data_IF_887564653861
#
_entry.id   IF_887564653861
#
_cell.length_a   1.000
_cell.length_b   1.000
_cell.length_c   1.000
_cell.angle_alpha   90.00
_cell.angle_beta   90.00
_cell.angle_gamma   90.00
#
_symmetry.space_group_name_H-M   'P 1'
#
loop_
_entity.id
_entity.type
_entity.pdbx_description
1 polymer ?
#
# COMPACT_ATOMS: atom_id res chain seq x y z
N UNK A 1 11.90 -17.86 10.31
CA UNK A 1 10.56 -17.62 9.02
C UNK A 1 9.99 -18.01 9.92
N UNK A 2 8.36 -16.80 10.11
CA UNK A 2 7.44 -17.29 10.93
C UNK A 2 5.69 -17.67 9.69
N UNK A 3 5.47 -18.61 9.84
CA UNK A 3 4.28 -18.94 8.78
C UNK A 3 2.99 -18.24 9.36
N UNK A 4 2.44 -17.76 8.43
CA UNK A 4 1.26 -16.47 8.25
C UNK A 4 0.12 -17.74 7.61
N UNK A 5 -0.55 -17.92 8.35
CA UNK A 5 -1.76 -19.07 8.45
C UNK A 5 -3.04 -17.80 8.41
N UNK A 6 -4.35 -18.70 8.14
CA UNK A 6 -5.14 -18.16 8.17
C UNK A 6 -6.28 -18.72 7.21
N UNK A 7 -7.80 -18.33 7.01
CA UNK A 7 -8.20 -19.36 5.67
C UNK A 7 -8.31 -18.42 4.48
N UNK A 8 -7.82 -19.41 3.26
CA UNK A 8 -8.55 -19.05 2.02
C UNK A 8 -9.60 -18.55 1.78
N UNK A 9 -9.85 -17.39 0.75
CA UNK A 9 -10.94 -16.85 0.69
C UNK A 9 -11.30 -16.68 -1.06
N UNK A 10 -12.19 -16.77 -1.23
CA UNK A 10 -12.24 -16.09 -2.84
C UNK A 10 -12.40 -14.62 -3.24
N UNK A 11 -12.28 -14.02 -4.39
CA UNK A 11 -12.57 -12.76 -3.93
C UNK A 11 -13.94 -12.00 -3.48
N UNK A 12 -14.90 -13.05 -3.99
CA UNK A 12 -16.63 -12.66 -4.19
C UNK A 12 -16.46 -12.83 -2.35
N UNK A 13 -15.98 -13.68 -1.57
CA UNK A 13 -15.92 -13.58 -0.28
C UNK A 13 -15.09 -12.64 0.72
N UNK A 14 -14.10 -12.56 -0.20
CA UNK A 14 -13.15 -11.23 0.87
C UNK A 14 -14.33 -9.36 0.00
N UNK A 15 -14.95 -9.61 -1.12
CA UNK A 15 -15.59 -8.24 -1.34
C UNK A 15 -16.20 -8.07 -0.01
N UNK A 16 -17.06 -9.03 0.22
CA UNK A 16 -18.48 -9.62 0.90
C UNK A 16 -17.82 -9.19 2.60
N UNK A 17 -16.24 -9.19 3.07
CA UNK A 17 -16.20 -8.84 4.44
C UNK A 17 -16.35 -7.66 4.64
N UNK A 18 -16.71 -7.87 5.88
CA UNK A 18 -17.20 -6.32 6.78
C UNK A 18 -15.33 -5.89 7.47
N UNK A 19 -14.46 -6.83 7.37
CA UNK A 19 -12.91 -6.16 7.70
C UNK A 19 -12.26 -7.10 7.18
N UNK A 20 -11.38 -5.78 6.23
CA UNK A 20 -10.43 -6.39 5.14
C UNK A 20 -8.98 -6.10 6.07
N UNK A 21 -8.68 -5.33 7.08
CA UNK A 21 -7.53 -5.10 7.63
C UNK A 21 -6.56 -6.65 7.59
N UNK A 22 -7.30 -7.77 8.09
CA UNK A 22 -6.47 -8.95 8.58
C UNK A 22 -6.67 -9.85 7.07
N UNK A 23 -6.99 -9.41 5.57
CA UNK A 23 -6.95 -9.73 4.25
C UNK A 23 -5.50 -9.69 3.81
N UNK A 24 -5.12 -10.53 3.60
CA UNK A 24 -3.99 -10.18 2.25
C UNK A 24 -4.14 -10.96 1.02
N UNK A 25 -3.79 -10.10 0.08
CA UNK A 25 -3.62 -10.36 -1.66
C UNK A 25 -2.36 -11.51 -1.92
N UNK A 26 -2.91 -12.00 -3.08
CA UNK A 26 -1.52 -12.46 -3.77
C UNK A 26 -1.33 -11.53 -4.56
N UNK A 27 -0.14 -11.61 -4.89
CA UNK A 27 0.43 -10.50 -6.77
C UNK A 27 0.17 -11.09 -7.36
N UNK A 28 0.18 -10.49 -8.36
CA UNK A 28 -0.35 -10.87 -9.99
C UNK A 28 0.13 -12.29 -10.37
N UNK A 29 1.43 -12.47 -10.33
CA UNK A 29 2.02 -13.60 -10.68
C UNK A 29 1.23 -15.17 -9.72
N UNK A 30 1.46 -14.85 -8.56
CA UNK A 30 0.79 -15.73 -7.84
C UNK A 30 -0.38 -16.11 -8.04
N UNK A 31 -1.32 -14.89 -8.40
CA UNK A 31 -2.72 -15.07 -8.50
C UNK A 31 -3.15 -15.45 -9.97
N UNK A 32 -2.12 -15.35 -11.22
CA UNK A 32 -2.22 -15.86 -12.88
C UNK A 32 -2.01 -17.83 -11.89
N UNK A 33 -1.63 -17.90 -11.31
CA UNK A 33 -0.80 -19.72 -10.93
C UNK A 33 -1.91 -20.20 -10.70
N UNK A 34 -2.52 -19.51 -9.58
CA UNK A 34 -3.76 -20.27 -9.07
C UNK A 34 -4.62 -20.04 -10.60
N UNK A 35 -5.52 -19.13 -10.89
CA UNK A 35 -6.24 -19.12 -11.91
C UNK A 35 -5.89 -19.97 -12.88
N UNK A 36 -4.89 -20.50 -13.37
CA UNK A 36 -4.07 -21.59 -14.28
C UNK A 36 -4.75 -22.93 -13.57
N UNK A 37 -4.59 -22.93 -12.46
CA UNK A 37 -5.17 -23.79 -12.01
C UNK A 37 -6.66 -24.58 -11.58
N UNK A 38 -7.07 -23.66 -11.71
CA UNK A 38 -8.43 -23.32 -11.70
C UNK A 38 -8.73 -23.25 -9.99
N UNK A 39 -7.78 -22.82 -9.50
CA UNK A 39 -7.96 -22.42 -7.64
C UNK A 39 -8.78 -21.06 -7.32
N UNK A 40 -9.82 -20.49 -6.93
CA UNK A 40 -10.41 -19.45 -7.25
C UNK A 40 -9.81 -18.60 -5.50
N UNK A 41 -9.13 -19.19 -4.79
CA UNK A 41 -9.12 -18.75 -3.59
C UNK A 41 -7.69 -17.68 -4.04
N UNK A 42 -7.78 -16.60 -3.99
CA UNK A 42 -6.61 -15.43 -4.38
C UNK A 42 -6.62 -14.91 -2.99
N UNK A 43 -7.24 -14.82 -2.13
CA UNK A 43 -6.70 -14.15 -0.75
C UNK A 43 -6.59 -15.07 0.67
N UNK A 44 -5.66 -14.50 1.81
CA UNK A 44 -5.86 -14.95 2.60
C UNK A 44 -6.26 -14.06 4.01
N UNK A 45 -7.32 -14.76 4.46
CA UNK A 45 -7.96 -14.11 5.64
C UNK A 45 -7.48 -14.58 7.16
N UNK A 46 -6.66 -13.93 8.10
CA UNK A 46 -5.98 -14.05 9.27
C UNK A 46 -6.93 -13.78 10.30
N UNK A 47 -8.08 -13.35 10.32
CA UNK A 47 -9.43 -12.75 11.25
C UNK A 47 -9.21 -13.53 11.97
N UNK A 48 -10.08 -14.64 11.80
CA UNK A 48 -10.37 -15.93 12.24
C UNK A 48 -10.08 -17.18 12.56
N UNK A 49 -8.63 -17.28 12.08
CA UNK A 49 -7.53 -19.07 12.13
C UNK A 49 -6.67 -18.11 11.95
N UNK A 50 -6.08 -16.98 12.02
CA UNK A 50 -4.19 -16.28 11.77
C UNK A 50 -3.28 -17.03 13.01
N UNK A 51 -2.73 -17.06 12.70
CA UNK A 51 -1.05 -17.19 13.23
C UNK A 51 -1.06 -15.77 13.78
N UNK A 52 -0.13 -15.27 14.65
CA UNK A 52 0.87 -14.50 15.66
C UNK A 52 1.14 -13.62 14.33
N UNK A 53 1.16 -13.61 13.19
CA UNK A 53 1.55 -13.03 11.94
C UNK A 53 0.61 -12.03 12.02
N UNK A 54 -1.00 -12.17 12.20
CA UNK A 54 -1.80 -11.12 12.10
C UNK A 54 -1.44 -9.79 13.13
N UNK A 55 -0.76 -9.98 13.53
CA UNK A 55 0.12 -9.11 15.32
C UNK A 55 0.48 -7.81 14.24
N UNK A 56 1.29 -8.63 13.80
CA UNK A 56 2.47 -7.78 12.63
C UNK A 56 2.19 -6.85 12.54
N UNK A 57 2.90 -5.36 12.38
CA UNK A 57 2.17 -3.81 11.56
C UNK A 57 2.25 -3.93 10.27
N UNK A 58 1.97 -2.63 9.43
CA UNK A 58 2.18 -2.65 7.97
C UNK A 58 3.27 -1.31 8.73
N UNK A 59 4.30 -1.03 8.06
CA UNK A 59 5.67 0.16 8.13
C UNK A 59 5.64 0.28 6.34
N UNK A 60 5.61 0.91 5.83
CA UNK A 60 6.28 1.63 4.57
C UNK A 60 7.19 2.32 4.98
N UNK A 61 7.87 2.80 6.21
CA UNK A 61 9.43 3.50 6.06
C UNK A 61 10.71 2.95 6.65
N UNK A 62 10.78 1.45 7.35
CA UNK A 62 11.26 0.73 7.78
C UNK A 62 10.98 -1.07 8.15
N UNK A 63 10.02 -1.34 7.32
CA UNK A 63 9.41 -2.95 7.17
C UNK A 63 11.19 -3.83 7.53
N UNK A 64 11.32 -4.64 8.53
CA UNK A 64 11.90 -5.14 9.17
C UNK A 64 11.79 -7.02 8.54
N UNK A 65 10.66 -6.97 7.93
CA UNK A 65 9.91 -8.22 7.72
C UNK A 65 9.47 -8.16 5.88
N UNK A 66 9.73 -9.66 5.37
CA UNK A 66 9.02 -9.66 3.93
C UNK A 66 8.42 -10.64 4.09
N UNK A 67 7.34 -10.90 3.23
CA UNK A 67 6.69 -12.02 2.73
C UNK A 67 6.73 -12.42 1.49
N UNK A 68 6.76 -13.93 1.96
CA UNK A 68 7.37 -14.68 0.55
C UNK A 68 6.26 -15.86 0.80
N UNK A 69 6.20 -16.37 -0.33
CA UNK A 69 5.16 -17.77 -0.78
C UNK A 69 6.00 -18.81 -1.29
N UNK A 70 5.20 -19.54 -0.72
CA UNK A 70 5.90 -21.38 -0.81
C UNK A 70 4.37 -21.92 -1.56
N UNK A 71 5.16 -22.58 -2.71
CA UNK A 71 5.97 -23.28 -3.44
C UNK A 71 6.44 -21.86 -4.33
N UNK A 72 8.10 -21.42 -4.22
CA UNK A 72 8.10 -20.20 -5.18
C UNK A 72 7.63 -20.36 -6.84
N UNK A 73 7.43 -21.29 -7.44
CA UNK A 73 7.51 -21.48 -8.59
C UNK A 73 6.42 -22.49 -8.49
N UNK A 74 4.90 -21.68 -8.59
CA UNK A 74 4.11 -22.27 -8.62
C UNK A 74 2.81 -21.62 -7.79
N UNK A 75 1.16 -22.13 -7.96
CA UNK A 75 0.70 -22.04 -6.93
C UNK A 75 0.84 -21.79 -5.58
N UNK A 76 0.62 -20.06 -4.85
CA UNK A 76 1.30 -20.43 -3.62
C UNK A 76 0.51 -21.29 -3.09
N UNK A 77 0.49 -21.95 -1.58
CA UNK A 77 0.25 -22.34 -0.63
C UNK A 77 0.36 -22.64 0.61
N UNK A 78 1.53 -21.32 0.62
CA UNK A 78 2.00 -21.08 2.69
C UNK A 78 2.40 -19.65 2.11
N UNK A 79 2.11 -19.05 3.30
CA UNK A 79 2.82 -18.07 3.39
C UNK A 79 4.12 -17.38 4.79
N UNK A 80 5.36 -16.88 4.18
CA UNK A 80 6.25 -16.84 5.44
C UNK A 80 6.55 -15.58 5.58
N UNK A 81 6.56 -14.98 6.72
CA UNK A 81 7.29 -13.32 7.25
C UNK A 81 8.75 -14.03 7.47
N UNK A 82 9.83 -13.23 6.93
CA UNK A 82 11.17 -13.82 6.73
C UNK A 82 11.61 -12.16 7.21
N UNK A 83 13.06 -12.35 7.69
CA UNK A 83 13.69 -11.22 8.06
C UNK A 83 14.75 -10.60 7.27
N UNK A 84 14.35 -9.65 6.64
CA UNK A 84 15.51 -8.71 5.81
C UNK A 84 16.73 -9.20 6.14
N UNK A 85 16.76 -8.86 7.06
CA UNK A 85 18.04 -8.54 7.96
C UNK A 85 18.45 -8.54 9.60
N UNK A 86 19.06 -8.67 10.32
CA UNK A 86 18.86 -8.93 11.13
C UNK A 86 18.56 -8.38 12.29
N UNK A 87 17.20 -8.46 12.91
CA UNK A 87 16.53 -7.57 14.03
C UNK A 87 16.66 -7.77 15.41
N UNK A 88 17.35 -7.09 16.06
CA UNK A 88 17.85 -6.69 17.65
C UNK A 88 16.65 -6.92 18.45
N UNK A 89 16.84 -7.55 19.41
CA UNK A 89 16.26 -7.86 20.32
C UNK A 89 14.75 -6.07 20.79
N UNK A 90 13.77 -6.96 20.92
CA UNK A 90 12.93 -5.72 22.05
C UNK A 90 12.22 -4.66 20.71
N UNK A 91 12.92 -4.67 19.37
CA UNK A 91 12.76 -4.10 17.91
C UNK A 91 11.42 -5.01 17.65
N UNK A 92 10.40 -3.55 17.09
CA UNK A 92 9.08 -3.86 16.35
C UNK A 92 9.09 -4.85 15.12
N UNK A 93 8.24 -5.97 15.07
CA UNK A 93 7.98 -6.98 13.86
C UNK A 93 7.47 -6.00 12.97
N UNK A 94 7.81 -5.39 11.99
CA UNK A 94 6.93 -4.54 11.14
C UNK A 94 7.17 -5.06 9.62
N UNK A 95 6.12 -5.48 8.48
CA UNK A 95 6.27 -5.71 7.00
C UNK A 95 5.47 -4.61 6.45
N UNK A 96 5.96 -4.72 4.99
CA UNK A 96 5.39 -3.54 3.92
C UNK A 96 4.34 -4.54 2.98
N UNK A 97 3.22 -3.86 3.37
CA UNK A 97 1.57 -4.57 2.41
C UNK A 97 2.42 -3.79 1.08
N UNK A 98 2.25 -4.89 0.10
CA UNK A 98 2.38 -4.63 -0.90
C UNK A 98 1.35 -4.02 -1.73
N UNK A 99 1.42 -3.00 -2.54
CA UNK A 99 0.48 -2.18 -2.71
C UNK A 99 0.27 -1.16 -2.00
N UNK A 100 0.63 -0.63 -0.74
CA UNK A 100 0.62 0.26 -0.32
C UNK A 100 1.64 1.94 -0.54
N UNK A 101 2.63 1.61 -0.84
CA UNK A 101 3.77 2.43 -1.37
C UNK A 101 3.10 3.07 -2.73
N UNK A 102 2.31 2.20 -3.78
CA UNK A 102 1.64 3.05 -4.88
C UNK A 102 0.82 3.98 -4.95
N UNK A 103 0.02 4.17 -3.62
CA UNK A 103 -0.73 5.13 -3.03
C UNK A 103 -0.16 6.44 -2.58
N UNK A 104 1.52 6.38 -2.05
CA UNK A 104 1.93 7.63 -1.89
C UNK A 104 2.30 8.35 -3.24
N UNK A 105 2.61 7.55 -4.08
CA UNK A 105 3.35 8.48 -5.18
C UNK A 105 2.71 9.17 -6.17
N UNK A 106 1.49 8.60 -6.21
CA UNK A 106 0.20 9.91 -6.80
C UNK A 106 -0.53 10.74 -6.28
N UNK A 107 0.42 11.52 -4.82
CA UNK A 107 0.18 13.05 -4.37
C UNK A 107 0.88 13.35 -4.84
N UNK A 108 0.95 13.86 -5.61
CA UNK A 108 1.68 14.92 -6.29
C UNK A 108 1.41 16.48 -5.56
N UNK A 109 2.73 17.22 -4.91
CA UNK A 109 2.52 17.98 -3.95
C UNK A 109 2.81 19.49 -5.31
N UNK A 110 1.17 19.73 -5.30
CA UNK A 110 1.06 21.19 -6.43
C UNK A 110 0.78 22.13 -5.19
N UNK A 111 2.00 22.67 -4.64
CA UNK A 111 2.25 23.98 -4.29
C UNK A 111 3.20 24.79 -4.63
N UNK A 112 3.64 25.00 -5.59
CA UNK A 112 4.52 26.00 -5.75
C UNK A 112 3.38 27.30 -6.22
N UNK A 113 3.98 28.06 -5.21
CA UNK A 113 3.65 29.77 -5.36
C UNK A 113 4.58 30.47 -5.75
N UNK A 114 4.86 31.29 -6.97
CA UNK A 114 5.29 32.40 -6.73
C UNK A 114 5.85 33.00 -6.02
N UNK A 115 6.62 33.70 -5.35
CA UNK A 115 6.72 34.95 -4.94
C UNK A 115 6.55 36.21 -5.36
N UNK A 116 5.62 37.00 -5.27
CA UNK A 116 4.88 37.95 -5.64
C UNK A 116 5.75 39.61 -4.30
N UNK A 117 7.18 39.95 -4.98
CA UNK A 117 7.93 41.01 -4.66
C UNK A 117 7.20 42.08 -5.23
N UNK A 118 6.44 42.79 -4.00
CA UNK A 118 6.36 44.01 -4.64
C UNK A 118 7.42 45.13 -4.68
N UNK A 119 7.66 45.84 -5.44
CA UNK A 119 8.80 47.26 -6.05
C UNK A 119 7.32 47.63 -6.15
N UNK A 120 7.30 49.00 -5.96
CA UNK A 120 6.64 50.76 -6.24
C UNK A 120 7.81 51.37 -6.89
N UNK A 121 7.15 52.59 -7.34
CA UNK A 121 7.62 53.33 -7.82
C UNK A 121 7.48 53.50 -9.31
N UNK A 122 7.25 54.17 -10.42
CA UNK A 122 6.29 55.38 -10.51
C UNK A 122 6.34 56.50 -11.60
N UNK A 123 5.30 57.14 -11.72
CA UNK A 123 5.50 58.25 -12.42
C UNK A 123 4.81 58.27 -13.74
N UNK A 124 3.76 59.19 -14.01
CA UNK A 124 3.47 60.14 -15.14
C UNK A 124 2.27 59.64 -16.07
N UNK A 125 1.21 61.29 -16.23
CA UNK A 125 0.61 61.23 -17.58
C UNK A 125 -0.46 60.54 -17.92
N UNK A 126 -1.75 60.35 -17.96
CA UNK A 126 -2.22 62.05 -18.10
C UNK A 126 -3.12 61.61 -19.89
N UNK A 127 -4.11 61.99 -19.91
CA UNK A 127 -5.51 62.32 -19.51
C UNK A 127 -6.64 61.93 -20.28
N UNK A 128 -7.89 62.47 -20.23
CA UNK A 128 -9.13 62.86 -21.11
C UNK A 128 -9.57 61.89 -22.37
N UNK A 129 -10.87 61.67 -22.12
CA UNK A 129 -12.44 62.02 -21.80
C UNK A 129 -13.47 61.20 -22.74
N UNK A 130 -14.61 61.73 -21.75
CA UNK A 130 -15.89 61.32 -21.91
C UNK A 130 -16.71 60.72 -23.03
N UNK A 131 -17.74 59.96 -22.76
CA UNK A 131 -19.11 59.63 -23.45
C UNK A 131 -19.61 58.05 -22.94
N UNK A 132 -20.64 58.25 -22.31
CA UNK A 132 -21.77 56.68 -22.62
C UNK A 132 -22.85 58.23 -22.80
N UNK A 133 -24.47 57.38 -23.21
CA UNK A 133 -24.75 55.99 -23.34
C UNK A 133 -24.92 55.55 -24.72
#
# INVERSE_FOLDING_TARGET
AMEVCGCWRTDEQCTEADDKRYTLGLDDRARIAKFENGDPYVWLDLRDAGSIARLVNECSEAPNLELVTWPEDGPPTRFYFVAKHDIPAGVELAWERVGASRRKQNAEPSEALPASFSAVSGGGGGGCNVGTP
#
